data_IF_693918500597
#
_entry.id   IF_693918500597
#
_cell.length_a   1.000
_cell.length_b   1.000
_cell.length_c   1.000
_cell.angle_alpha   90.00
_cell.angle_beta   90.00
_cell.angle_gamma   90.00
#
_symmetry.space_group_name_H-M   'P 1'
#
loop_
_entity.id
_entity.type
_entity.pdbx_description
1 polymer ?
#
# COMPACT_ATOMS: atom_id res chain seq x y z
N UNK A 1 -16.13 -33.62 15.30
CA UNK A 1 -14.76 -33.40 15.78
C UNK A 1 -12.77 -33.37 15.43
N UNK A 2 -12.92 -32.25 14.62
CA UNK A 2 -11.60 -32.44 14.38
C UNK A 2 -10.45 -32.18 15.84
N UNK A 3 -9.64 -33.46 15.99
CA UNK A 3 -8.83 -33.41 17.02
C UNK A 3 -7.60 -32.71 17.06
N UNK A 4 -7.62 -31.48 18.28
CA UNK A 4 -6.93 -30.08 18.74
C UNK A 4 -5.14 -30.31 17.91
N UNK A 5 -5.35 -29.79 16.45
CA UNK A 5 -3.59 -29.85 16.11
C UNK A 5 -3.05 -28.93 17.35
N UNK A 6 -1.94 -29.44 17.48
CA UNK A 6 -0.57 -28.94 18.23
C UNK A 6 -0.08 -27.72 17.52
N UNK A 7 -0.81 -26.70 17.86
CA UNK A 7 -0.24 -25.55 17.27
C UNK A 7 1.33 -25.64 17.63
N UNK A 8 2.38 -25.46 16.58
CA UNK A 8 3.78 -25.09 16.92
C UNK A 8 3.96 -23.62 17.80
N UNK A 9 4.66 -23.70 18.91
CA UNK A 9 4.81 -22.31 19.25
C UNK A 9 5.86 -21.83 18.41
N UNK A 10 5.81 -20.40 18.21
CA UNK A 10 6.41 -19.31 17.43
C UNK A 10 7.03 -18.80 18.93
N UNK A 11 8.85 -18.95 18.75
CA UNK A 11 9.49 -18.07 19.71
C UNK A 11 10.27 -16.92 18.66
N UNK A 12 9.88 -15.64 18.81
CA UNK A 12 9.82 -14.19 17.93
C UNK A 12 11.29 -14.44 18.18
N UNK A 13 11.90 -13.94 16.70
CA UNK A 13 13.27 -13.50 17.41
C UNK A 13 13.31 -11.84 17.70
N UNK A 14 14.25 -11.12 18.28
CA UNK A 14 14.35 -9.87 19.36
C UNK A 14 13.54 -9.15 18.60
N UNK A 15 12.89 -8.08 19.08
CA UNK A 15 12.62 -7.15 17.91
C UNK A 15 13.31 -6.15 18.12
N UNK A 16 13.19 -5.28 17.13
CA UNK A 16 14.11 -3.98 16.90
C UNK A 16 13.46 -2.61 16.43
N UNK A 17 13.24 -2.15 15.99
CA UNK A 17 13.61 -0.14 15.67
C UNK A 17 13.48 -0.33 14.21
N UNK A 18 12.58 0.37 13.74
CA UNK A 18 12.55 1.31 12.38
C UNK A 18 12.43 2.98 12.53
N UNK A 19 12.84 3.66 11.43
CA UNK A 19 12.86 5.37 11.60
C UNK A 19 10.87 5.57 10.31
N UNK A 20 10.80 5.99 11.13
CA UNK A 20 8.93 6.16 10.71
C UNK A 20 8.80 7.77 11.27
N UNK A 21 8.79 8.62 9.65
CA UNK A 21 8.97 9.97 9.68
C UNK A 21 10.03 10.30 10.56
N UNK A 22 10.74 10.05 11.34
CA UNK A 22 11.94 10.50 12.08
C UNK A 22 12.12 9.92 13.24
N UNK A 23 10.63 9.28 13.96
CA UNK A 23 10.67 8.67 14.93
C UNK A 23 10.78 7.42 14.98
N UNK A 24 11.55 7.11 15.75
CA UNK A 24 11.86 4.89 16.31
C UNK A 24 10.49 4.35 16.76
N UNK A 25 10.01 3.96 15.70
CA UNK A 25 8.66 2.53 16.35
C UNK A 25 9.39 1.45 15.92
N UNK A 26 8.62 0.95 17.47
CA UNK A 26 9.16 -1.15 17.34
C UNK A 26 8.65 -1.44 16.61
N UNK A 27 9.08 -3.45 16.20
CA UNK A 27 9.24 -3.94 15.42
C UNK A 27 9.12 -5.26 15.78
N UNK A 28 7.82 -5.89 15.66
CA UNK A 28 7.79 -7.58 15.96
C UNK A 28 8.34 -8.43 15.03
N UNK A 29 9.62 -8.63 14.97
CA UNK A 29 10.04 -9.55 13.43
C UNK A 29 9.10 -10.26 12.68
N UNK A 30 8.81 -10.05 11.61
CA UNK A 30 8.11 -10.81 10.69
C UNK A 30 6.99 -9.67 10.27
N UNK A 31 6.79 -8.63 10.78
CA UNK A 31 5.62 -8.03 10.41
C UNK A 31 5.87 -7.24 9.20
N UNK A 32 4.92 -6.91 8.38
CA UNK A 32 4.66 -5.66 7.24
C UNK A 32 4.95 -4.61 7.53
N UNK A 33 5.36 -3.70 6.97
CA UNK A 33 5.64 -2.31 7.56
C UNK A 33 4.12 -1.74 7.90
N UNK A 34 3.39 -2.16 7.03
CA UNK A 34 1.88 -2.02 7.01
C UNK A 34 1.25 -2.44 8.43
N UNK A 35 1.92 -3.43 9.02
CA UNK A 35 1.31 -4.17 10.57
C UNK A 35 2.20 -3.38 11.41
N UNK A 36 3.08 -2.72 11.13
CA UNK A 36 3.86 -1.74 12.31
C UNK A 36 3.26 -0.34 12.03
N UNK A 37 2.90 0.35 10.76
CA UNK A 37 2.25 1.39 11.33
C UNK A 37 0.79 1.06 11.91
N UNK A 38 0.14 -0.09 11.79
CA UNK A 38 -1.45 -0.50 12.44
C UNK A 38 -0.73 -0.30 13.95
N UNK A 39 0.08 -0.63 14.23
CA UNK A 39 0.22 -1.48 15.84
C UNK A 39 1.03 -0.22 16.48
N UNK A 40 1.48 1.05 15.80
CA UNK A 40 1.61 2.15 16.43
C UNK A 40 0.78 2.95 16.40
N UNK A 41 -0.70 3.10 16.10
CA UNK A 41 -1.68 3.37 15.61
C UNK A 41 -1.78 4.45 14.85
N UNK A 42 -0.72 4.46 13.58
CA UNK A 42 -1.03 5.30 12.55
C UNK A 42 -1.92 4.42 11.92
N UNK A 43 -3.22 4.91 11.21
CA UNK A 43 -4.37 4.64 10.73
C UNK A 43 -4.22 5.26 9.22
N UNK A 44 -3.83 6.02 9.40
CA UNK A 44 -3.98 7.53 8.19
C UNK A 44 -2.65 7.95 7.88
N UNK A 45 -1.68 7.68 6.77
CA UNK A 45 -1.06 8.45 5.87
C UNK A 45 -0.99 8.92 4.86
N UNK A 46 -1.75 8.23 3.76
CA UNK A 46 -1.96 9.61 2.85
C UNK A 46 -3.42 9.67 2.56
N UNK A 47 -3.94 10.62 1.87
CA UNK A 47 -5.22 11.45 1.48
C UNK A 47 -5.15 11.06 0.00
N UNK A 48 -6.84 10.69 -0.52
CA UNK A 48 -7.00 10.57 -1.76
C UNK A 48 -6.82 11.96 -2.77
N UNK A 49 -6.58 12.03 -3.84
CA UNK A 49 -6.23 13.34 -4.43
C UNK A 49 -7.60 14.42 -4.80
N UNK A 50 -9.05 13.29 -4.94
CA UNK A 50 -10.34 14.04 -5.17
C UNK A 50 -10.76 13.87 -3.45
N UNK A 51 -10.52 15.08 -2.95
CA UNK A 51 -11.74 14.95 -1.76
C UNK A 51 -10.86 14.74 -0.40
N UNK A 52 -9.75 14.55 -0.34
CA UNK A 52 -8.83 14.42 0.80
C UNK A 52 -9.04 13.60 1.70
N UNK A 53 -9.77 12.17 1.33
CA UNK A 53 -10.06 11.14 2.07
C UNK A 53 -9.03 10.37 2.91
N UNK A 54 -8.96 10.17 4.44
CA UNK A 54 -7.78 9.72 4.37
C UNK A 54 -7.25 8.30 4.38
N UNK A 55 -6.80 7.88 3.68
CA UNK A 55 -6.17 5.79 3.76
C UNK A 55 -4.75 5.99 4.34
N UNK A 56 -4.68 4.44 4.65
CA UNK A 56 -3.97 3.56 4.98
C UNK A 56 -4.26 1.96 4.68
N UNK A 57 -3.83 1.38 5.45
CA UNK A 57 -3.95 -0.44 5.87
C UNK A 57 -5.57 -0.53 6.30
N UNK A 58 -5.66 -0.73 4.31
CA UNK A 58 -7.23 -1.57 4.31
C UNK A 58 -7.39 -2.94 3.91
N UNK A 59 -7.04 -3.35 3.29
CA UNK A 59 -7.13 -4.90 2.22
C UNK A 59 -5.85 -5.94 2.84
N UNK A 60 -5.19 -5.26 3.64
CA UNK A 60 -3.90 -6.09 3.91
C UNK A 60 -2.52 -7.18 3.34
N UNK A 61 -3.92 -7.35 1.75
CA UNK A 61 -3.11 -8.24 0.63
C UNK A 61 -2.97 -7.32 -0.58
N UNK A 62 -2.66 -5.76 -0.39
CA UNK A 62 -1.53 -5.49 -1.98
C UNK A 62 -2.51 -4.79 -2.72
N UNK A 63 -3.85 -5.16 -2.91
CA UNK A 63 -5.07 -5.17 -3.77
C UNK A 63 -5.80 -3.68 -3.96
N UNK A 64 -5.79 -2.88 -2.92
CA UNK A 64 -6.19 -1.48 -2.70
C UNK A 64 -5.09 -0.50 -3.07
N UNK A 65 -4.60 -0.38 -2.84
CA UNK A 65 -3.02 0.75 -3.12
C UNK A 65 -3.23 1.78 -2.32
N UNK A 66 -3.98 1.39 -0.84
CA UNK A 66 -4.51 2.23 -0.14
C UNK A 66 -3.19 2.55 1.02
N UNK A 67 -2.28 1.79 1.47
CA UNK A 67 -0.92 1.42 1.92
C UNK A 67 0.37 1.97 1.47
N UNK A 68 0.02 2.99 0.47
CA UNK A 68 1.59 3.50 -0.03
C UNK A 68 2.26 4.35 0.81
N UNK A 69 3.45 3.98 0.86
CA UNK A 69 4.94 4.51 1.44
C UNK A 69 5.82 4.48 0.59
N UNK A 70 7.03 5.57 1.55
CA UNK A 70 8.53 5.28 0.63
C UNK A 70 9.15 4.95 1.42
N UNK A 71 10.42 4.04 1.34
CA UNK A 71 11.13 3.17 1.84
C UNK A 71 12.33 3.66 1.38
N UNK A 72 12.88 3.76 2.36
CA UNK A 72 14.48 4.00 1.70
C UNK A 72 15.06 4.78 0.51
N UNK A 73 13.45 6.01 0.67
CA UNK A 73 14.40 6.47 -0.83
C UNK A 73 13.19 5.75 -1.77
N UNK A 74 12.33 4.99 -2.05
CA UNK A 74 11.87 4.22 -3.14
C UNK A 74 10.45 4.03 -2.87
N UNK A 75 9.60 4.94 -3.85
CA UNK A 75 8.42 5.29 -3.52
C UNK A 75 7.22 4.56 -4.07
N UNK A 76 5.80 4.69 -3.39
CA UNK A 76 4.52 4.19 -3.72
C UNK A 76 4.78 2.88 -4.07
N UNK A 77 5.50 2.11 -2.86
CA UNK A 77 5.69 0.98 -2.20
C UNK A 77 4.68 0.82 -1.49
N UNK A 78 4.16 -0.79 -1.32
CA UNK A 78 2.59 -1.14 -0.36
C UNK A 78 3.24 -1.51 0.64
N UNK A 79 3.27 -0.92 1.88
CA UNK A 79 3.40 -1.19 3.30
C UNK A 79 3.26 -2.60 3.55
N UNK A 80 1.43 -3.09 3.16
CA UNK A 80 1.05 -4.52 3.74
C UNK A 80 2.03 -5.91 3.27
N UNK A 81 3.05 -5.28 1.74
CA UNK A 81 3.64 -6.30 1.27
C UNK A 81 4.94 -6.38 1.50
N UNK A 82 5.62 -5.43 2.48
CA UNK A 82 6.76 -5.30 2.75
C UNK A 82 7.21 -5.31 3.91
N UNK A 83 7.75 -6.52 4.06
CA UNK A 83 8.65 -7.48 5.68
C UNK A 83 9.15 -5.64 6.25
N UNK A 84 9.22 -5.47 7.46
CA UNK A 84 9.86 -4.69 7.86
C UNK A 84 11.44 -5.17 7.83
N UNK A 85 12.45 -3.94 8.00
CA UNK A 85 14.07 -4.68 8.27
C UNK A 85 14.55 -4.23 9.42
N UNK A 86 15.60 -4.19 10.18
CA UNK A 86 16.44 -3.22 10.86
C UNK A 86 16.85 -2.37 9.92
N UNK A 87 17.12 -0.74 10.64
CA UNK A 87 17.53 0.52 10.07
C UNK A 87 16.34 1.09 8.75
N UNK A 88 15.59 0.30 8.41
CA UNK A 88 14.39 1.28 7.49
C UNK A 88 13.89 2.44 8.02
N UNK A 89 14.05 3.16 6.52
CA UNK A 89 13.51 4.39 6.84
C UNK A 89 12.25 5.16 6.30
N UNK A 90 11.21 4.81 6.50
CA UNK A 90 9.64 5.21 5.96
C UNK A 90 9.47 6.70 6.51
N UNK A 91 9.00 7.30 5.25
CA UNK A 91 8.65 8.20 5.20
C UNK A 91 6.94 8.18 4.78
N UNK A 92 6.06 8.95 5.18
CA UNK A 92 4.97 8.98 5.16
C UNK A 92 4.34 9.98 3.97
N UNK A 93 2.96 10.38 4.12
CA UNK A 93 1.88 11.68 3.71
C UNK A 93 1.75 12.84 4.76
N UNK A 94 2.51 12.39 6.13
CA UNK A 94 2.15 13.34 7.08
C UNK A 94 3.49 13.89 7.46
N UNK A 95 3.07 15.44 7.68
CA UNK A 95 4.10 16.46 8.16
C UNK A 95 5.15 15.99 9.04
N UNK A 96 6.27 16.12 8.20
CA UNK A 96 7.95 14.89 9.46
C UNK A 96 8.16 16.34 10.34
N UNK A 97 8.31 15.55 11.55
CA UNK A 97 8.82 16.33 12.76
C UNK A 97 9.79 17.97 12.45
N UNK A 98 10.74 17.49 11.59
CA UNK A 98 11.37 18.59 10.83
C UNK A 98 11.01 19.77 9.95
N UNK A 99 9.99 19.66 9.53
CA UNK A 99 9.39 20.24 8.54
C UNK A 99 9.60 20.11 6.94
N UNK A 100 9.76 18.89 7.17
CA UNK A 100 9.89 18.64 5.37
C UNK A 100 8.72 18.02 4.87
N UNK A 101 8.71 18.48 3.45
CA UNK A 101 7.33 18.51 2.93
C UNK A 101 7.01 16.56 2.98
N UNK A 102 5.89 16.29 3.06
CA UNK A 102 5.11 14.73 2.77
C UNK A 102 5.84 14.18 1.70
N UNK A 103 6.23 13.29 1.80
CA UNK A 103 6.65 12.32 0.49
C UNK A 103 5.10 12.27 -0.12
N UNK A 104 5.22 12.59 -1.95
CA UNK A 104 4.05 12.61 -2.79
C UNK A 104 4.07 11.16 -3.19
N UNK A 105 3.06 10.21 -3.16
CA UNK A 105 2.86 8.71 -3.74
C UNK A 105 2.42 9.12 -5.24
N UNK A 106 1.67 10.32 -5.73
CA UNK A 106 1.05 10.11 -6.74
C UNK A 106 1.35 9.85 -8.48
N UNK A 107 2.75 9.47 -8.30
CA UNK A 107 2.73 8.59 -9.85
C UNK A 107 3.65 7.24 -9.63
N UNK A 108 3.03 6.37 -10.14
CA UNK A 108 3.51 5.38 -11.16
C UNK A 108 2.36 4.52 -11.44
N UNK A 109 1.18 4.92 -11.92
CA UNK A 109 -0.03 4.76 -12.48
C UNK A 109 -0.24 5.47 -14.00
N UNK A 110 0.67 5.83 -14.48
CA UNK A 110 0.67 6.71 -15.69
C UNK A 110 0.97 6.08 -16.80
N UNK A 111 1.79 4.84 -16.82
CA UNK A 111 2.58 3.94 -17.72
C UNK A 111 1.72 2.45 -17.86
N UNK A 112 0.37 2.21 -17.40
CA UNK A 112 -0.25 1.26 -17.30
C UNK A 112 -1.42 1.34 -17.71
N UNK A 113 -2.34 2.43 -18.50
CA UNK A 113 -3.32 2.68 -18.87
C UNK A 113 -2.87 2.55 -20.48
N UNK A 114 -2.95 1.19 -20.75
CA UNK A 114 -2.72 0.72 -22.19
C UNK A 114 -4.30 0.96 -23.24
N UNK A 115 -4.24 1.34 -24.38
CA UNK A 115 -5.44 2.48 -25.02
C UNK A 115 -6.34 1.48 -25.13
N UNK A 116 -7.66 2.04 -24.46
CA UNK A 116 -9.27 1.77 -24.39
C UNK A 116 -8.89 1.17 -26.04
N UNK A 117 -9.23 -0.29 -25.98
CA UNK A 117 -9.22 -1.01 -27.80
C UNK A 117 -10.66 0.02 -27.85
N UNK A 118 -10.81 -0.11 -29.18
CA UNK A 118 -12.28 0.29 -29.62
C UNK A 118 -13.17 -0.75 -29.72
N UNK A 119 -14.41 -0.04 -29.08
CA UNK A 119 -15.64 -1.29 -28.78
C UNK A 119 -15.68 -1.69 -30.44
N UNK A 120 -16.19 -3.40 -30.11
CA UNK A 120 -17.11 -3.74 -31.26
C UNK A 120 -18.02 -3.39 -31.66
N UNK A 121 -18.53 -2.68 -32.83
CA UNK A 121 -19.79 -2.32 -32.90
C UNK A 121 -19.71 -4.23 -33.78
N UNK A 122 -21.05 -4.32 -33.49
CA UNK A 122 -21.82 -5.35 -33.98
C UNK A 122 -23.18 -4.99 -34.08
N UNK A 123 -23.35 -4.99 -35.85
CA UNK A 123 -24.66 -4.68 -35.61
C UNK A 123 -24.80 -4.82 -37.61
N UNK A 124 -24.58 -6.11 -38.46
CA UNK A 124 -24.83 -5.87 -39.30
C UNK A 124 -26.34 -6.27 -40.04
N UNK A 125 -27.14 -5.50 -40.55
CA UNK A 125 -28.50 -6.08 -41.51
C UNK A 125 -28.58 -5.19 -41.79
N UNK A 126 -29.14 -4.03 -43.24
CA UNK A 126 -29.44 -5.74 -44.12
C UNK A 126 -30.04 -5.45 -45.10
N UNK A 127 -30.23 -4.42 -45.94
CA UNK A 127 -31.59 -4.46 -47.12
C UNK A 127 -31.10 -3.20 -48.31
N UNK A 128 -31.01 -4.15 -49.19
CA UNK A 128 -31.21 -3.56 -50.99
C UNK A 128 -32.27 -3.62 -51.12
N UNK A 129 -32.67 -2.37 -52.09
CA UNK A 129 -33.93 -2.04 -52.62
C UNK A 129 -33.74 -1.34 -53.94
N UNK A 130 -33.54 -1.46 -54.94
CA UNK A 130 -33.21 -1.66 -56.66
C UNK A 130 -34.07 -1.11 -56.87
N UNK A 131 -34.47 0.07 -58.47
CA UNK A 131 -35.36 0.75 -58.88
C UNK A 131 -35.24 0.43 -60.25
#
# INVERSE_FOLDING_TARGET
MNPARRLVRADPEPGFEIDVDGEAVPVVPGQSLGAVLHAAGIRSWRTTRSGGRPRGLFCGIGVCFDCLVTVNGVPSLRACQIEARPGDRVTTGRPHPDGRPAADHASTEREAAGPAGPGRDRGAGGGRGDS
#
